data_IF_616021276677
#
_entry.id   IF_616021276677
#
_cell.length_a   1.000
_cell.length_b   1.000
_cell.length_c   1.000
_cell.angle_alpha   90.00
_cell.angle_beta   90.00
_cell.angle_gamma   90.00
#
_symmetry.space_group_name_H-M   'P 1'
#
loop_
_entity.id
_entity.type
_entity.pdbx_description
1 polymer ?
#
# COMPACT_ATOMS: atom_id res chain seq x y z
N UNK A 1 -33.69 -2.05 -19.25
CA UNK A 1 -33.24 -1.24 -17.96
C UNK A 1 -31.98 -0.71 -18.38
N UNK A 2 -32.43 0.51 -18.41
CA UNK A 2 -31.18 1.78 -18.08
C UNK A 2 -30.09 1.39 -17.21
N UNK A 3 -28.93 1.57 -17.78
CA UNK A 3 -27.61 1.73 -17.29
C UNK A 3 -27.56 2.10 -15.71
N UNK A 4 -27.10 1.67 -15.01
CA UNK A 4 -27.39 2.25 -13.39
C UNK A 4 -25.98 3.04 -12.97
N UNK A 5 -25.50 3.80 -14.14
CA UNK A 5 -24.22 4.22 -13.90
C UNK A 5 -24.05 5.14 -15.33
N UNK A 6 -24.00 6.49 -15.15
CA UNK A 6 -24.10 7.71 -15.69
C UNK A 6 -22.34 7.30 -16.45
N UNK A 7 -22.73 7.18 -18.23
CA UNK A 7 -21.71 7.38 -19.09
C UNK A 7 -21.14 9.13 -19.37
N UNK A 8 -19.79 9.44 -19.88
CA UNK A 8 -18.94 8.77 -19.98
C UNK A 8 -18.24 8.33 -18.49
N UNK A 9 -17.51 7.36 -18.35
CA UNK A 9 -16.76 6.37 -17.48
C UNK A 9 -15.65 7.22 -17.16
N UNK A 10 -14.89 8.82 -16.59
CA UNK A 10 -13.44 9.10 -17.02
C UNK A 10 -12.71 8.19 -16.02
N UNK A 11 -11.27 8.45 -16.58
CA UNK A 11 -10.23 7.33 -15.78
C UNK A 11 -9.23 8.44 -15.90
N UNK A 12 -8.53 8.30 -15.14
CA UNK A 12 -7.06 8.76 -14.84
C UNK A 12 -5.96 7.39 -15.01
N UNK A 13 -4.83 7.88 -16.26
CA UNK A 13 -3.60 6.67 -16.11
C UNK A 13 -2.68 7.51 -15.22
N UNK A 14 -2.21 6.82 -14.58
CA UNK A 14 -0.56 7.79 -13.11
C UNK A 14 0.01 6.50 -13.36
N UNK A 15 1.49 7.47 -13.06
CA UNK A 15 2.67 6.74 -12.84
C UNK A 15 2.94 6.75 -11.02
N UNK A 16 3.09 5.72 -10.21
CA UNK A 16 3.09 5.55 -9.16
C UNK A 16 4.55 5.51 -8.92
N UNK A 17 5.11 6.24 -7.57
CA UNK A 17 6.83 5.88 -7.45
C UNK A 17 7.92 6.19 -8.41
N UNK A 18 6.98 6.86 -9.38
CA UNK A 18 7.57 7.69 -10.65
C UNK A 18 7.95 9.50 -10.02
N UNK A 19 9.26 9.50 -10.65
CA UNK A 19 9.72 11.12 -10.82
C UNK A 19 9.40 11.58 -11.99
N UNK A 20 9.29 10.91 -13.07
CA UNK A 20 9.20 11.06 -14.72
C UNK A 20 7.54 10.48 -15.48
N UNK A 21 6.95 10.99 -16.14
CA UNK A 21 6.16 10.01 -16.52
C UNK A 21 6.24 9.22 -17.93
N UNK A 22 6.13 7.55 -17.42
CA UNK A 22 5.94 6.61 -17.95
C UNK A 22 6.91 5.79 -17.41
N UNK A 23 7.34 5.98 -16.09
CA UNK A 23 7.97 4.91 -15.31
C UNK A 23 7.29 4.63 -13.74
N UNK A 24 8.08 3.93 -13.68
CA UNK A 24 7.64 3.43 -12.09
C UNK A 24 5.95 2.10 -12.12
N UNK A 25 5.13 2.37 -11.35
CA UNK A 25 4.08 1.44 -11.56
C UNK A 25 2.56 1.73 -12.23
N UNK A 26 2.08 1.64 -13.44
CA UNK A 26 1.32 2.20 -13.94
C UNK A 26 -0.03 1.46 -13.39
N UNK A 27 -1.00 2.89 -12.61
CA UNK A 27 -2.10 2.91 -12.03
C UNK A 27 -3.86 3.34 -13.02
N UNK A 28 -4.31 2.74 -13.08
CA UNK A 28 -5.76 3.01 -13.84
C UNK A 28 -6.54 3.75 -12.61
N UNK A 29 -6.96 5.08 -12.43
CA UNK A 29 -7.70 5.51 -10.99
C UNK A 29 -9.22 5.83 -11.23
N UNK A 30 -10.29 5.72 -11.67
CA UNK A 30 -11.18 6.02 -11.69
C UNK A 30 -11.93 6.95 -10.68
N UNK A 31 -12.06 8.54 -10.66
CA UNK A 31 -12.49 9.35 -9.56
C UNK A 31 -13.78 9.12 -9.30
N UNK A 32 -14.55 8.86 -10.18
CA UNK A 32 -16.09 8.51 -9.30
C UNK A 32 -16.60 7.43 -9.86
N UNK A 33 -16.46 6.72 -8.79
CA UNK A 33 -16.88 5.28 -9.23
C UNK A 33 -18.67 4.54 -8.70
N UNK A 34 -19.39 5.90 -8.68
CA UNK A 34 -20.65 5.44 -7.53
C UNK A 34 -21.50 4.69 -8.27
N UNK A 35 -22.32 3.74 -7.65
CA UNK A 35 -23.22 3.17 -9.16
C UNK A 35 -22.70 2.16 -9.52
N UNK A 36 -20.95 1.78 -9.86
CA UNK A 36 -20.49 1.08 -10.50
C UNK A 36 -20.65 -0.30 -9.87
N UNK A 37 -21.30 -1.07 -10.54
CA UNK A 37 -21.39 -3.01 -10.34
C UNK A 37 -19.98 -3.15 -10.23
N UNK A 38 -19.04 -4.27 -9.19
CA UNK A 38 -18.33 -4.89 -9.12
C UNK A 38 -17.65 -5.95 -10.03
N UNK A 39 -18.68 -6.58 -11.06
CA UNK A 39 -18.27 -7.50 -12.21
C UNK A 39 -18.23 -6.11 -13.26
N UNK A 40 -18.45 -4.72 -13.27
CA UNK A 40 -18.11 -4.19 -14.40
C UNK A 40 -16.81 -3.15 -14.19
N UNK A 41 -16.50 -3.16 -12.37
CA UNK A 41 -15.20 -2.54 -12.34
C UNK A 41 -14.28 -3.32 -12.58
N UNK A 42 -14.49 -5.05 -12.52
CA UNK A 42 -13.43 -6.28 -12.93
C UNK A 42 -13.63 -6.09 -14.37
N UNK A 43 -14.19 -5.90 -15.04
CA UNK A 43 -14.39 -6.02 -16.78
C UNK A 43 -13.39 -4.62 -17.40
N UNK A 44 -13.50 -3.16 -16.90
CA UNK A 44 -12.88 -2.33 -16.56
C UNK A 44 -11.39 -2.23 -16.48
N UNK A 45 -11.15 -3.03 -15.15
CA UNK A 45 -9.87 -3.67 -14.66
C UNK A 45 -9.44 -4.67 -15.48
N UNK A 46 -9.47 -5.22 -16.07
CA UNK A 46 -9.29 -6.26 -17.60
C UNK A 46 -9.05 -5.46 -18.41
N UNK A 47 -9.78 -4.65 -19.19
CA UNK A 47 -9.79 -3.38 -20.21
C UNK A 47 -8.76 -3.11 -20.38
N UNK A 48 -8.53 -1.99 -19.12
CA UNK A 48 -6.89 -1.31 -19.45
C UNK A 48 -5.92 -2.01 -19.11
N UNK A 49 -5.51 -3.39 -18.32
CA UNK A 49 -4.76 -4.16 -18.44
C UNK A 49 -3.42 -3.92 -17.76
N UNK A 50 -3.92 -3.00 -16.57
CA UNK A 50 -2.90 -2.38 -16.18
C UNK A 50 -2.63 -3.58 -14.56
N UNK A 51 -1.55 -3.57 -14.14
CA UNK A 51 -1.32 -4.65 -12.14
C UNK A 51 -2.84 -4.47 -11.89
N UNK A 52 -2.92 -3.19 -11.47
CA UNK A 52 -4.26 -3.22 -11.06
C UNK A 52 -5.03 -1.62 -11.53
N UNK A 53 -6.29 -1.62 -11.24
CA UNK A 53 -7.34 -0.35 -11.08
C UNK A 53 -8.12 0.16 -9.90
N UNK A 54 -8.02 1.47 -9.81
CA UNK A 54 -8.55 1.51 -8.53
C UNK A 54 -9.99 2.65 -8.53
N UNK A 55 -11.01 2.22 -7.89
CA UNK A 55 -12.10 2.85 -8.26
C UNK A 55 -12.47 3.92 -6.77
N UNK A 56 -12.95 5.09 -7.03
CA UNK A 56 -13.24 5.52 -5.93
C UNK A 56 -14.78 5.88 -5.59
N UNK A 57 -15.13 6.61 -4.30
CA UNK A 57 -16.25 7.47 -4.20
C UNK A 57 -15.66 8.47 -3.14
N UNK A 58 -15.19 10.23 -3.85
CA UNK A 58 -14.62 10.95 -3.27
C UNK A 58 -15.77 11.92 -2.17
N UNK A 59 -15.51 11.38 -0.81
CA UNK A 59 -15.99 12.46 -0.42
C UNK A 59 -15.50 13.65 0.31
N UNK A 60 -15.11 14.74 -0.51
CA UNK A 60 -14.73 16.21 -0.16
C UNK A 60 -14.39 16.51 0.76
N UNK A 61 -15.80 16.85 1.29
CA UNK A 61 -16.15 17.41 2.84
C UNK A 61 -15.64 16.93 4.08
N UNK A 62 -15.56 15.58 3.70
CA UNK A 62 -15.03 14.23 5.18
C UNK A 62 -13.87 13.86 4.74
N UNK A 63 -13.28 14.24 3.32
CA UNK A 63 -11.66 13.74 3.21
C UNK A 63 -11.58 12.17 3.20
N UNK A 64 -12.95 11.72 3.07
CA UNK A 64 -13.41 10.45 2.95
C UNK A 64 -13.37 9.62 1.56
N UNK A 65 -12.55 8.16 1.48
CA UNK A 65 -12.32 8.09 0.25
C UNK A 65 -12.91 6.58 0.07
N UNK A 66 -13.86 6.46 -0.32
CA UNK A 66 -14.48 4.66 -0.57
C UNK A 66 -13.35 4.43 -1.52
N UNK A 67 -12.92 3.48 -1.81
CA UNK A 67 -11.79 2.60 -2.64
C UNK A 67 -12.56 1.15 -3.14
N UNK A 68 -12.15 0.88 -3.99
CA UNK A 68 -11.69 -0.61 -4.52
C UNK A 68 -11.29 -0.69 -5.18
N UNK A 69 -10.13 -1.96 -5.34
CA UNK A 69 -9.03 -2.43 -5.88
C UNK A 69 -9.30 -3.47 -6.52
N UNK A 70 -8.99 -3.65 -8.42
CA UNK A 70 -8.88 -4.69 -9.07
C UNK A 70 -8.05 -4.82 -9.63
N UNK A 71 -7.62 -6.19 -9.67
CA UNK A 71 -6.51 -6.74 -10.70
C UNK A 71 -7.17 -7.33 -11.30
N UNK A 72 -6.29 -7.53 -13.09
CA UNK A 72 -6.98 -8.39 -14.08
C UNK A 72 -7.94 -9.87 -13.73
N UNK A 73 -7.81 -10.40 -12.71
CA UNK A 73 -8.52 -11.51 -12.21
C UNK A 73 -9.29 -11.43 -11.24
N UNK A 74 -9.22 -10.21 -10.54
CA UNK A 74 -9.75 -10.45 -8.54
C UNK A 74 -10.07 -9.10 -8.18
N UNK A 75 -10.98 -8.82 -7.35
CA UNK A 75 -11.17 -7.97 -6.54
C UNK A 75 -9.79 -8.24 -5.07
N UNK A 76 -9.10 -7.02 -4.88
CA UNK A 76 -7.64 -7.05 -3.54
C UNK A 76 -8.34 -6.36 -2.61
N UNK A 77 -8.45 -6.68 -1.07
CA UNK A 77 -9.44 -5.87 -0.05
C UNK A 77 -8.02 -4.91 0.26
N UNK A 78 -6.35 -4.78 -0.32
CA UNK A 78 -5.64 -4.21 -0.02
C UNK A 78 -4.65 -4.07 -1.03
N UNK A 79 -4.48 -2.65 -1.50
CA UNK A 79 -2.83 -2.59 -2.45
C UNK A 79 -2.32 -1.10 -1.86
N UNK A 80 -1.32 -1.27 -1.75
CA UNK A 80 -0.34 0.10 -1.67
C UNK A 80 -0.22 1.05 -2.40
N UNK A 81 0.43 1.20 -3.23
CA UNK A 81 0.88 1.62 -4.78
C UNK A 81 -0.97 2.17 -5.27
N UNK A 82 -1.86 1.50 -5.23
CA UNK A 82 -2.93 2.36 -5.77
C UNK A 82 -3.44 3.24 -4.92
N UNK A 83 -3.72 3.24 -3.91
CA UNK A 83 -3.69 4.55 -2.74
C UNK A 83 -3.12 5.26 -2.56
N UNK A 84 -1.67 5.14 -3.16
CA UNK A 84 -0.92 6.36 -3.22
C UNK A 84 -1.63 7.12 -4.07
N UNK A 85 -1.32 6.39 -6.04
CA UNK A 85 -1.91 7.16 -6.96
C UNK A 85 -3.43 7.53 -6.84
N UNK A 86 -4.08 6.93 -6.30
CA UNK A 86 -5.89 7.61 -5.76
C UNK A 86 -5.58 8.86 -4.68
N UNK A 87 -4.33 8.59 -4.01
CA UNK A 87 -4.78 10.20 -3.55
C UNK A 87 -4.47 11.56 -4.07
N UNK A 88 -3.52 11.07 -4.98
CA UNK A 88 -3.11 12.19 -6.12
C UNK A 88 -3.91 12.75 -6.60
N UNK A 89 -4.83 11.66 -7.00
CA UNK A 89 -5.87 12.05 -8.37
C UNK A 89 -7.02 12.69 -7.31
N UNK A 90 -7.34 12.10 -6.09
CA UNK A 90 -8.48 12.82 -5.17
C UNK A 90 -7.61 14.35 -4.42
N UNK A 91 -6.82 14.06 -4.26
CA UNK A 91 -6.40 15.78 -4.56
C UNK A 91 -6.16 16.50 -5.49
N UNK A 92 -5.92 16.09 -7.02
CA UNK A 92 -5.88 17.41 -7.91
C UNK A 92 -7.55 17.05 -8.32
N UNK A 93 -8.42 16.47 -8.04
CA UNK A 93 -9.95 16.36 -8.96
C UNK A 93 -10.70 17.37 -7.07
N UNK A 94 -10.60 17.19 -6.28
CA UNK A 94 -11.25 17.44 -5.12
C UNK A 94 -11.41 18.83 -4.37
N UNK A 95 -9.36 18.88 -4.41
CA UNK A 95 -8.75 20.29 -3.75
C UNK A 95 -7.73 20.48 -4.32
N UNK A 96 -7.76 20.83 -5.80
CA UNK A 96 -6.71 21.48 -6.55
C UNK A 96 -5.87 22.75 -5.95
N UNK A 97 -6.18 23.52 -5.26
CA UNK A 97 -5.74 24.78 -4.60
C UNK A 97 -5.11 24.18 -2.96
N UNK A 98 -5.20 23.11 -2.64
CA UNK A 98 -4.48 22.63 -1.35
C UNK A 98 -2.81 22.12 -2.21
N UNK A 99 -2.07 22.91 -1.10
CA UNK A 99 -0.84 22.51 -0.40
C UNK A 99 -0.80 20.86 -0.19
N UNK A 100 -1.27 20.88 0.67
CA UNK A 100 -1.09 19.86 1.37
C UNK A 100 -2.78 19.12 2.22
N UNK A 101 -3.13 17.56 1.63
CA UNK A 101 -4.42 16.97 2.09
C UNK A 101 -3.79 15.56 2.56
N UNK A 102 -5.17 15.60 4.32
CA UNK A 102 -4.83 14.63 4.90
C UNK A 102 -6.29 13.59 4.11
N UNK A 103 -5.95 12.26 3.80
CA UNK A 103 -7.22 11.19 3.69
C UNK A 103 -7.44 10.16 4.43
N UNK A 104 -8.55 9.90 4.43
CA UNK A 104 -9.16 8.32 4.85
C UNK A 104 -9.72 7.50 3.79
N UNK A 105 -9.12 6.43 3.51
CA UNK A 105 -9.05 5.29 2.25
C UNK A 105 -9.85 4.80 2.78
N UNK A 106 -11.09 4.31 2.82
CA UNK A 106 -11.60 3.00 3.14
C UNK A 106 -11.61 1.82 2.04
N UNK A 107 -11.08 0.60 2.62
CA UNK A 107 -11.25 -0.22 1.99
C UNK A 107 -11.48 -1.58 2.94
N UNK A 108 -12.89 -1.63 2.13
CA UNK A 108 -13.50 -2.92 2.50
C UNK A 108 -13.94 -2.13 4.49
N UNK A 109 -13.57 -3.05 5.23
CA UNK A 109 -13.65 -2.40 7.03
C UNK A 109 -12.56 -1.65 7.25
N UNK A 110 -11.97 -1.74 6.29
CA UNK A 110 -10.09 -0.94 6.73
C UNK A 110 -10.06 0.66 6.23
N UNK A 111 -9.91 1.39 7.38
CA UNK A 111 -9.34 2.71 7.06
C UNK A 111 -7.64 2.71 7.09
N UNK A 112 -7.46 3.35 6.04
CA UNK A 112 -5.71 4.09 5.87
C UNK A 112 -5.77 5.67 5.68
N UNK A 113 -5.14 6.02 6.54
CA UNK A 113 -4.79 7.48 6.41
C UNK A 113 -3.14 7.84 5.38
N UNK A 114 -3.47 8.57 4.64
CA UNK A 114 -2.75 8.93 3.31
C UNK A 114 -2.89 10.61 3.50
N UNK A 115 -1.41 10.50 3.42
CA UNK A 115 -1.37 12.39 3.35
C UNK A 115 -0.55 12.90 1.91
N UNK A 116 -1.23 13.52 1.53
CA UNK A 116 -0.39 13.88 -0.33
C UNK A 116 -0.28 15.12 -0.37
N UNK A 117 0.79 15.98 -0.95
CA UNK A 117 1.55 17.16 -0.99
C UNK A 117 1.52 17.06 -3.05
N UNK A 118 1.03 18.55 -3.01
CA UNK A 118 1.69 19.10 -4.05
C UNK A 118 3.34 19.37 -4.56
N UNK A 119 3.71 18.94 -5.79
CA UNK A 119 5.22 18.83 -6.09
C UNK A 119 5.36 19.38 -7.46
N UNK A 120 5.91 20.40 -7.80
CA UNK A 120 6.44 20.68 -9.06
C UNK A 120 6.08 19.78 -10.25
N UNK A 121 6.25 18.38 -10.18
CA UNK A 121 6.18 17.54 -11.10
C UNK A 121 5.35 16.69 -11.39
N UNK A 122 3.93 16.98 -10.14
CA UNK A 122 2.78 15.69 -9.87
C UNK A 122 2.63 16.16 -8.51
N UNK A 123 2.75 14.89 -7.49
CA UNK A 123 2.12 14.65 -6.37
C UNK A 123 3.40 14.12 -5.54
N UNK A 124 3.71 14.63 -4.20
CA UNK A 124 4.36 13.23 -3.21
C UNK A 124 3.13 12.63 -2.24
N UNK A 125 3.24 11.29 -2.04
CA UNK A 125 2.13 11.13 -1.19
C UNK A 125 2.56 9.73 -0.37
N UNK A 126 2.35 9.51 0.89
CA UNK A 126 2.47 8.36 2.14
C UNK A 126 1.58 8.00 2.64
N UNK A 127 1.36 6.88 3.08
CA UNK A 127 0.44 5.91 3.81
C UNK A 127 0.82 5.65 5.22
N UNK A 128 -0.05 5.16 6.58
CA UNK A 128 0.17 4.68 7.11
C UNK A 128 -0.46 3.16 6.64
N UNK A 129 0.21 2.53 6.88
CA UNK A 129 -0.14 1.06 6.52
C UNK A 129 -0.32 0.18 8.32
N UNK A 130 0.09 1.19 9.08
CA UNK A 130 -0.23 0.03 10.69
C UNK A 130 0.89 -0.77 10.87
N UNK A 131 1.11 -1.61 11.81
CA UNK A 131 1.80 -2.24 12.55
C UNK A 131 1.85 -3.72 11.22
N UNK A 132 2.95 -4.39 10.83
CA UNK A 132 3.67 -5.31 9.98
C UNK A 132 3.08 -6.81 11.11
N UNK A 133 2.39 -7.59 10.65
CA UNK A 133 1.70 -8.79 11.29
C UNK A 133 2.79 -9.74 10.84
N UNK A 134 3.40 -10.51 11.72
CA UNK A 134 4.17 -11.74 10.82
C UNK A 134 3.38 -12.64 11.53
N UNK A 135 3.24 -13.77 10.13
CA UNK A 135 3.53 -15.52 10.69
C UNK A 135 4.50 -16.25 11.57
N UNK A 136 4.27 -17.45 11.66
CA UNK A 136 5.67 -18.32 11.95
C UNK A 136 6.53 -18.58 10.92
N UNK A 137 7.87 -18.15 11.79
CA UNK A 137 8.86 -18.61 10.56
C UNK A 137 8.76 -20.46 9.69
N UNK A 138 9.29 -20.25 8.41
CA UNK A 138 8.98 -21.69 8.03
C UNK A 138 10.10 -22.31 8.19
N UNK A 139 9.80 -23.74 8.85
CA UNK A 139 11.41 -24.43 8.57
C UNK A 139 11.75 -24.74 7.56
N UNK A 140 13.13 -25.58 7.71
CA UNK A 140 13.50 -25.53 6.29
C UNK A 140 12.73 -26.54 5.34
N UNK A 141 12.04 -27.31 5.58
CA UNK A 141 11.22 -28.83 4.81
C UNK A 141 9.88 -27.63 4.50
N UNK A 142 9.64 -26.66 5.26
CA UNK A 142 8.55 -26.16 4.64
C UNK A 142 8.65 -25.35 3.20
N UNK A 143 10.02 -24.57 3.70
CA UNK A 143 10.48 -23.53 2.82
C UNK A 143 10.99 -24.31 1.24
N UNK A 144 11.00 -25.65 1.66
CA UNK A 144 11.94 -25.75 0.13
C UNK A 144 10.87 -25.83 -1.20
N UNK A 145 9.79 -26.52 -0.60
CA UNK A 145 8.32 -26.81 -1.78
C UNK A 145 8.50 -24.76 -2.33
N UNK A 146 8.49 -23.78 -1.60
CA UNK A 146 8.52 -22.47 -2.24
C UNK A 146 9.97 -21.96 -3.24
N UNK A 147 10.66 -22.31 -2.36
CA UNK A 147 11.92 -22.27 -2.73
C UNK A 147 12.11 -22.62 -4.38
N UNK A 148 12.00 -24.11 -4.41
CA UNK A 148 11.81 -24.75 -5.47
C UNK A 148 10.66 -24.58 -7.02
N UNK A 149 9.66 -24.18 -6.39
CA UNK A 149 8.61 -23.14 -6.90
C UNK A 149 9.27 -21.84 -7.53
N UNK A 150 9.69 -21.26 -6.76
CA UNK A 150 10.83 -20.00 -7.58
C UNK A 150 11.67 -20.47 -8.63
N UNK A 151 12.40 -21.85 -8.89
CA UNK A 151 13.38 -22.26 -9.39
C UNK A 151 14.66 -22.22 -8.40
N UNK A 152 14.73 -22.31 -7.27
CA UNK A 152 15.58 -21.87 -6.60
C UNK A 152 16.45 -23.21 -5.51
N UNK A 153 17.36 -23.29 -5.17
CA UNK A 153 17.86 -24.68 -4.41
C UNK A 153 17.83 -23.63 -2.51
N UNK A 154 17.60 -25.18 -1.55
CA UNK A 154 17.51 -24.12 -0.11
C UNK A 154 18.85 -23.61 0.31
N UNK A 155 20.11 -23.91 -0.87
CA UNK A 155 21.06 -23.25 -0.32
C UNK A 155 20.90 -21.82 -1.01
N UNK A 156 19.62 -21.38 -1.98
CA UNK A 156 19.76 -20.05 -2.06
C UNK A 156 19.39 -18.87 -1.17
N UNK A 157 18.55 -19.40 0.23
CA UNK A 157 17.76 -18.89 0.88
C UNK A 157 19.36 -17.78 1.82
N UNK A 158 18.53 -17.28 2.60
CA UNK A 158 19.56 -16.41 3.60
C UNK A 158 19.93 -16.86 4.87
N UNK A 159 20.90 -17.30 4.90
CA UNK A 159 21.55 -18.47 6.25
C UNK A 159 20.69 -17.85 7.40
N UNK A 160 20.32 -16.59 7.86
CA UNK A 160 19.77 -16.40 8.88
C UNK A 160 18.63 -16.13 9.23
N UNK A 161 17.71 -15.10 7.45
CA UNK A 161 16.48 -14.76 7.59
C UNK A 161 15.73 -15.75 7.22
N UNK A 162 14.21 -15.99 7.95
CA UNK A 162 13.72 -17.18 7.58
C UNK A 162 12.76 -16.66 6.64
N UNK A 163 12.34 -17.70 5.60
CA UNK A 163 11.34 -17.29 4.93
C UNK A 163 9.67 -16.99 5.64
N UNK A 164 9.22 -16.33 5.43
CA UNK A 164 8.03 -16.27 6.43
C UNK A 164 6.83 -15.33 6.27
N UNK A 165 5.42 -15.85 6.11
CA UNK A 165 4.61 -14.55 5.94
C UNK A 165 4.79 -13.42 6.44
N UNK A 166 4.44 -12.05 5.66
CA UNK A 166 4.37 -11.26 6.44
C UNK A 166 3.30 -10.58 6.06
N UNK A 167 2.49 -9.49 6.11
CA UNK A 167 1.31 -8.36 6.47
C UNK A 167 1.29 -7.25 6.75
N UNK A 168 0.99 -6.35 6.01
CA UNK A 168 0.40 -4.89 6.42
C UNK A 168 -1.36 -4.69 6.22
N UNK A 169 -1.57 -6.07 5.74
CA UNK A 169 -2.98 -5.41 4.67
C UNK A 169 -3.40 -6.84 3.83
N UNK A 170 -2.62 -6.70 2.52
CA UNK A 170 -2.15 -7.77 1.40
C UNK A 170 -1.22 -9.27 2.07
N UNK A 171 -1.43 -10.66 2.25
CA UNK A 171 -0.23 -11.03 3.04
C UNK A 171 0.93 -11.83 2.18
N UNK A 172 2.02 -11.50 2.47
CA UNK A 172 3.26 -11.79 1.07
C UNK A 172 4.18 -12.77 1.83
N UNK A 173 4.62 -13.95 1.11
CA UNK A 173 5.81 -14.77 1.53
C UNK A 173 6.46 -13.88 1.31
N UNK A 174 7.78 -13.17 2.28
CA UNK A 174 8.93 -12.73 1.94
C UNK A 174 9.92 -13.97 1.74
N UNK A 175 10.44 -14.08 0.80
CA UNK A 175 11.40 -14.66 0.43
C UNK A 175 13.49 -14.03 0.99
N UNK A 176 14.11 -14.11 1.59
CA UNK A 176 15.19 -13.40 1.78
C UNK A 176 16.84 -13.91 1.33
N UNK A 177 16.87 -13.68 0.05
CA UNK A 177 18.23 -14.65 -0.93
C UNK A 177 18.96 -14.05 -0.67
N UNK A 178 20.42 -15.07 -0.60
CA UNK A 178 21.70 -14.61 -0.64
C UNK A 178 22.32 -14.45 -1.79
N UNK A 179 21.97 -15.42 -3.21
CA UNK A 179 22.51 -15.87 -4.03
C UNK A 179 21.05 -16.21 -5.36
N UNK A 180 21.46 -16.19 -6.75
CA UNK A 180 21.00 -16.36 -7.52
C UNK A 180 19.51 -15.12 -7.69
N UNK A 181 19.27 -14.17 -7.00
CA UNK A 181 18.21 -13.21 -6.70
C UNK A 181 17.72 -12.72 -8.09
N UNK A 182 18.25 -12.40 -9.05
CA UNK A 182 18.13 -12.63 -10.66
C UNK A 182 17.20 -13.59 -11.41
N UNK A 183 17.31 -14.75 -11.01
CA UNK A 183 16.86 -16.10 -11.69
C UNK A 183 15.51 -16.64 -10.83
N UNK A 184 15.45 -16.01 -9.90
CA UNK A 184 14.13 -16.17 -9.32
C UNK A 184 12.77 -16.06 -9.59
N UNK A 185 11.89 -16.84 -10.10
CA UNK A 185 10.35 -16.09 -10.89
C UNK A 185 9.82 -17.93 -10.63
N UNK A 186 8.29 -17.34 -10.46
CA UNK A 186 7.50 -18.33 -10.28
C UNK A 186 7.67 -19.63 -11.55
N UNK A 187 7.93 -20.67 -11.61
CA UNK A 187 8.19 -21.90 -12.74
C UNK A 187 7.26 -23.12 -12.28
N UNK A 188 6.41 -22.84 -11.14
CA UNK A 188 5.42 -23.93 -11.43
C UNK A 188 3.94 -23.86 -11.59
N UNK A 189 3.35 -24.40 -11.63
CA UNK A 189 1.95 -23.85 -11.74
C UNK A 189 1.14 -24.95 -10.53
N UNK A 190 0.25 -23.69 -9.93
CA UNK A 190 -0.46 -23.98 -8.49
C UNK A 190 0.61 -23.26 -7.53
N UNK A 191 1.51 -22.48 -7.79
CA UNK A 191 1.93 -21.55 -6.83
C UNK A 191 1.04 -21.05 -6.15
N UNK A 192 -0.26 -19.87 -6.43
CA UNK A 192 -0.84 -19.56 -5.59
C UNK A 192 -1.42 -20.95 -4.28
N UNK A 193 -1.84 -22.05 -4.54
CA UNK A 193 -2.16 -22.82 -3.82
C UNK A 193 -1.09 -23.36 -3.17
N UNK A 194 -0.24 -22.81 -3.53
CA UNK A 194 0.93 -23.05 -2.66
C UNK A 194 1.17 -22.36 -1.11
N UNK A 195 1.03 -21.06 -1.79
CA UNK A 195 1.08 -19.49 -0.85
C UNK A 195 -0.13 -19.63 0.21
N UNK A 196 -1.08 -20.05 -0.05
CA UNK A 196 -2.53 -20.28 0.36
C UNK A 196 -2.31 -20.81 1.54
N UNK A 197 -1.85 -22.02 1.64
CA UNK A 197 -0.86 -23.15 3.00
C UNK A 197 -0.40 -22.37 4.10
N UNK A 198 0.06 -21.12 3.51
CA UNK A 198 0.73 -21.11 4.59
C UNK A 198 -0.06 -19.03 5.15
N UNK A 199 -0.99 -18.92 4.50
CA UNK A 199 -1.71 -17.73 4.83
C UNK A 199 -1.38 -16.59 4.00
N UNK A 200 0.08 -16.91 2.76
CA UNK A 200 0.31 -15.67 1.76
C UNK A 200 -0.67 -15.68 0.30
N UNK A 201 -1.13 -14.44 0.01
CA UNK A 201 -1.12 -14.54 -1.08
C UNK A 201 -0.15 -14.54 -2.72
N UNK A 202 0.67 -13.52 -2.25
CA UNK A 202 1.81 -13.43 -3.20
C UNK A 202 3.40 -13.56 -2.50
N UNK A 203 3.86 -14.06 -3.55
CA UNK A 203 5.61 -14.32 -2.88
C UNK A 203 6.32 -12.99 -3.28
N UNK A 204 6.96 -12.57 -1.97
CA UNK A 204 8.00 -11.20 -2.78
C UNK A 204 9.53 -11.65 -2.06
N UNK A 205 10.18 -12.04 -3.19
CA UNK A 205 11.51 -12.08 -2.90
C UNK A 205 12.85 -10.91 -2.93
N UNK A 206 13.24 -10.95 -1.89
CA UNK A 206 14.15 -10.19 -1.55
C UNK A 206 15.46 -10.32 -1.36
N UNK A 207 16.47 -9.24 -1.69
CA UNK A 207 18.00 -8.92 -1.37
C UNK A 207 18.23 -8.04 -0.05
N UNK A 208 18.73 -8.70 1.16
CA UNK A 208 18.65 -8.47 1.78
C UNK A 208 20.02 -6.78 2.20
N UNK A 209 21.16 -7.07 1.81
CA UNK A 209 22.20 -6.83 1.52
C UNK A 209 22.16 -5.43 0.57
N UNK A 210 20.88 -5.97 -0.41
CA UNK A 210 20.75 -5.05 -1.59
C UNK A 210 19.38 -4.28 -0.97
N UNK A 211 19.07 -3.15 -2.37
CA UNK A 211 18.02 -2.45 -2.03
C UNK A 211 16.54 -3.55 -3.11
N UNK A 212 17.07 -4.11 -3.98
CA UNK A 212 16.18 -5.29 -4.92
C UNK A 212 15.35 -6.03 -4.34
N UNK A 213 14.24 -5.87 -4.63
CA UNK A 213 12.70 -6.87 -4.26
C UNK A 213 12.00 -7.13 -5.72
N UNK A 214 11.70 -8.40 -5.85
CA UNK A 214 10.83 -8.99 -7.17
C UNK A 214 9.92 -9.24 -6.71
N UNK A 215 8.57 -9.06 -7.43
CA UNK A 215 7.13 -10.12 -7.12
C UNK A 215 6.56 -10.24 -8.30
N UNK A 216 6.07 -11.08 -8.58
CA UNK A 216 4.68 -11.22 -9.94
C UNK A 216 3.44 -11.64 -9.51
N UNK A 217 2.56 -11.53 -10.58
CA UNK A 217 1.34 -12.45 -10.51
C UNK A 217 1.87 -14.19 -10.14
N UNK A 218 0.87 -14.35 -9.61
CA UNK A 218 0.68 -15.70 -9.21
C UNK A 218 0.84 -16.96 -10.50
N UNK A 219 0.43 -16.82 -11.17
CA UNK A 219 0.98 -17.65 -12.72
C UNK A 219 2.73 -16.91 -13.41
N UNK A 220 3.55 -16.14 -12.89
CA UNK A 220 4.43 -15.66 -13.06
C UNK A 220 4.92 -15.18 -14.11
N UNK A 221 3.83 -15.09 -15.02
CA UNK A 221 3.60 -14.15 -16.43
C UNK A 221 4.28 -12.67 -16.39
N UNK A 222 4.04 -12.08 -15.15
CA UNK A 222 4.21 -10.79 -15.59
C UNK A 222 4.89 -9.75 -13.91
N UNK A 223 5.94 -9.45 -14.04
CA UNK A 223 6.64 -8.69 -12.86
C UNK A 223 5.92 -7.93 -12.62
N UNK A 224 5.99 -7.63 -10.93
CA UNK A 224 5.55 -6.09 -10.80
C UNK A 224 6.34 -5.26 -10.60
N UNK A 225 6.56 -4.39 -11.27
CA UNK A 225 7.58 -2.97 -11.30
C UNK A 225 7.75 -2.58 -9.61
N UNK A 226 6.81 -2.29 -9.01
CA UNK A 226 6.72 -1.81 -7.32
C UNK A 226 5.89 -1.90 -6.75
N UNK A 227 5.78 -2.71 -5.70
CA UNK A 227 5.10 -3.09 -4.89
C UNK A 227 5.08 -1.98 -3.14
N UNK A 228 3.82 -1.50 -3.48
CA UNK A 228 4.10 -0.44 -2.11
C UNK A 228 3.94 -1.06 -0.84
N UNK A 229 4.44 -2.24 -0.65
CA UNK A 229 4.18 -2.89 0.61
C UNK A 229 5.61 -2.99 1.52
N UNK A 230 6.72 -2.08 1.00
CA UNK A 230 8.29 -2.32 1.66
C UNK A 230 8.45 -1.00 2.76
N UNK A 231 8.53 -1.20 3.68
CA UNK A 231 8.64 -0.80 4.94
C UNK A 231 10.67 -0.45 5.08
N UNK A 232 10.77 0.82 5.47
CA UNK A 232 12.12 0.80 5.84
C UNK A 232 12.37 -0.16 7.04
N UNK A 233 12.65 -1.57 7.02
CA UNK A 233 13.32 -2.12 8.68
C UNK A 233 14.63 -2.11 8.60
N UNK A 234 15.74 -0.66 8.36
CA UNK A 234 16.72 -0.92 8.50
C UNK A 234 17.63 0.72 9.33
N UNK A 235 17.20 0.85 10.02
CA UNK A 235 18.54 1.34 11.33
C UNK A 235 18.85 1.31 12.65
N UNK A 236 19.57 0.25 12.93
CA UNK A 236 20.81 0.21 14.03
C UNK A 236 21.49 -0.90 14.07
N UNK A 237 22.04 -1.50 13.40
CA UNK A 237 22.96 -2.65 13.67
C UNK A 237 24.32 -2.02 14.18
N UNK A 238 24.70 -1.61 14.90
CA UNK A 238 26.41 -1.05 15.57
C UNK A 238 27.05 -2.25 14.71
N UNK A 239 28.16 -1.74 13.67
CA UNK A 239 29.21 -2.49 13.08
C UNK A 239 30.23 -2.42 13.88
N UNK A 240 31.57 -2.99 13.78
CA UNK A 240 32.42 -2.98 14.51
C UNK A 240 33.31 -1.92 14.23
N UNK A 241 34.27 -0.95 15.01
CA UNK A 241 34.94 -0.43 14.44
C UNK A 241 36.26 -0.67 13.82
N UNK A 242 36.15 -0.08 12.32
CA UNK A 242 37.25 0.07 11.27
C UNK A 242 37.95 1.35 11.53
N UNK A 243 39.37 0.50 11.51
CA UNK A 243 40.84 1.67 11.67
C UNK A 243 40.97 2.06 10.82
N UNK A 244 41.33 3.75 10.68
CA UNK A 244 42.04 4.44 9.22
C UNK A 244 43.12 3.79 8.75
N UNK A 245 42.88 3.56 6.93
CA UNK A 245 43.88 3.69 6.38
C UNK A 245 43.90 4.82 5.43
N UNK A 246 44.55 5.43 4.95
CA UNK A 246 44.45 6.64 4.14
C UNK A 246 44.88 6.12 2.67
N UNK A 247 44.42 7.28 1.71
CA UNK A 247 45.54 6.68 -0.06
C UNK A 247 44.70 7.03 -0.88
N UNK A 248 44.87 7.94 -1.34
CA UNK A 248 44.16 9.17 -2.47
C UNK A 248 44.71 7.91 -3.85
N UNK A 249 43.49 8.31 -4.96
CA UNK A 249 44.36 7.97 -6.26
C UNK A 249 43.20 8.39 -7.58
N UNK A 250 43.46 9.39 -8.28
CA UNK A 250 41.95 9.35 -9.58
C UNK A 250 42.06 9.17 -10.84
N UNK A 251 41.09 9.04 -11.57
CA UNK A 251 41.55 9.17 -13.03
C UNK A 251 41.80 8.14 -14.31
N UNK A 252 41.32 8.24 -15.58
CA UNK A 252 40.12 7.31 -15.91
C UNK A 252 41.02 6.57 -17.45
N UNK A 253 40.05 5.38 -17.69
CA UNK A 253 40.14 5.30 -19.28
C UNK A 253 39.32 5.12 -19.92
N UNK A 254 38.49 5.61 -21.34
CA UNK A 254 37.57 4.91 -22.09
C UNK A 254 37.63 4.18 -22.82
N UNK A 255 37.00 3.20 -23.26
CA UNK A 255 36.77 2.17 -24.77
C UNK A 255 35.94 1.27 -25.08
N UNK A 256 34.80 1.67 -25.83
CA UNK A 256 33.76 0.99 -26.55
C UNK A 256 34.29 -0.55 -27.17
N UNK A 257 33.40 -1.38 -27.71
CA UNK A 257 31.97 -1.11 -28.20
C UNK A 257 31.30 -2.01 -28.31
N UNK A 258 30.31 -1.80 -29.04
CA UNK A 258 29.40 -2.81 -29.76
C UNK A 258 28.10 -3.38 -29.49
N UNK A 259 27.06 -2.50 -30.25
CA UNK A 259 25.60 -3.49 -31.02
C UNK A 259 24.71 -4.40 -29.84
N UNK A 260 23.35 -3.39 -29.48
CA UNK A 260 22.35 -3.91 -28.94
C UNK A 260 21.59 -4.76 -29.33
N UNK A 261 21.31 -6.02 -28.71
CA UNK A 261 19.92 -6.69 -28.23
C UNK A 261 19.19 -6.24 -27.61
N UNK A 262 17.63 -5.98 -28.26
CA UNK A 262 16.52 -4.85 -27.50
C UNK A 262 15.49 -6.00 -26.82
N UNK A 263 15.82 -6.98 -25.98
CA UNK A 263 14.83 -7.40 -25.11
C UNK A 263 15.13 -8.16 -23.57
N UNK A 264 15.92 -7.15 -22.93
CA UNK A 264 15.94 -7.60 -21.39
C UNK A 264 16.22 -6.48 -21.06
N UNK A 265 15.32 -5.12 -20.49
CA UNK A 265 15.08 -4.21 -19.60
C UNK A 265 14.81 -4.64 -18.57
N UNK A 266 15.86 -5.64 -18.15
CA UNK A 266 15.32 -5.78 -16.24
C UNK A 266 15.49 -4.33 -15.49
N UNK A 267 14.99 -3.78 -14.86
CA UNK A 267 14.96 -2.39 -14.69
C UNK A 267 15.72 -2.32 -13.36
N UNK A 268 17.01 -2.41 -13.22
CA UNK A 268 17.45 -2.16 -12.04
C UNK A 268 17.08 -0.69 -11.72
N UNK A 269 16.65 -0.45 -10.45
CA UNK A 269 16.53 0.74 -9.80
C UNK A 269 17.16 0.79 -8.67
N UNK A 270 18.19 2.03 -9.00
CA UNK A 270 18.35 2.79 -7.59
C UNK A 270 18.11 3.70 -6.90
N UNK A 271 18.33 3.35 -5.22
CA UNK A 271 17.29 4.17 -4.45
C UNK A 271 16.68 5.47 -4.97
N UNK A 272 15.19 5.49 -5.00
CA UNK A 272 14.45 6.30 -5.22
C UNK A 272 14.20 6.72 -3.69
N UNK A 273 14.12 7.63 -3.02
CA UNK A 273 13.57 7.64 -1.31
C UNK A 273 12.63 8.08 -1.13
N UNK A 274 12.20 6.47 -1.17
CA UNK A 274 10.37 5.94 -0.96
C UNK A 274 10.63 5.47 0.85
N UNK A 275 10.36 6.55 0.84
CA UNK A 275 9.46 6.98 2.87
C UNK A 275 8.55 6.21 3.48
N UNK A 276 7.78 4.67 2.80
CA UNK A 276 7.03 4.22 4.36
C UNK A 276 7.87 4.16 5.48
N UNK A 277 6.92 4.83 6.46
CA UNK A 277 7.39 4.55 8.08
C UNK A 277 6.44 3.37 8.82
N UNK A 278 6.79 1.99 8.48
CA UNK A 278 6.54 1.06 9.38
C UNK A 278 7.14 1.28 10.57
N UNK A 279 6.34 1.30 11.61
CA UNK A 279 6.77 1.41 13.33
C UNK A 279 6.55 0.27 13.62
N UNK A 280 7.68 -0.44 13.59
CA UNK A 280 7.80 -1.60 13.96
C UNK A 280 9.21 -2.08 14.78
N UNK A 281 9.46 -2.37 16.23
CA UNK A 281 10.55 -2.56 17.42
C UNK A 281 10.58 -4.24 17.33
N UNK A 282 11.08 -4.56 16.14
CA UNK A 282 11.03 -5.96 16.06
C UNK A 282 12.68 -6.50 16.95
N UNK A 283 12.96 -7.16 17.71
CA UNK A 283 13.77 -7.31 18.67
C UNK A 283 13.61 -8.93 18.06
N UNK A 284 14.93 -8.89 17.51
CA UNK A 284 14.50 -10.61 16.58
C UNK A 284 15.22 -11.31 18.03
N UNK A 285 15.03 -11.94 18.35
CA UNK A 285 14.91 -13.34 20.07
C UNK A 285 15.12 -14.36 18.79
N UNK A 286 16.85 -14.68 19.33
CA UNK A 286 17.39 -15.98 19.73
C UNK A 286 16.60 -17.06 20.16
N UNK A 287 16.30 -17.64 19.57
CA UNK A 287 15.55 -19.09 20.63
C UNK A 287 16.92 -19.41 21.16
N UNK A 288 17.45 -20.05 22.33
CA UNK A 288 18.19 -20.36 22.81
C UNK A 288 18.22 -22.57 22.99
N UNK A 289 19.11 -22.79 21.88
CA UNK A 289 19.36 -24.09 21.90
C UNK A 289 19.03 -24.97 23.24
N UNK A 290 17.75 -26.01 23.30
CA UNK A 290 17.92 -26.89 24.14
C UNK A 290 19.02 -27.38 24.53
N UNK A 291 19.60 -27.85 25.63
CA UNK A 291 20.45 -29.38 26.49
C UNK A 291 19.39 -29.80 27.03
N UNK A 292 19.36 -31.33 26.90
CA UNK A 292 18.41 -31.64 28.10
C UNK A 292 19.53 -32.54 29.11
N UNK A 293 18.22 -32.44 30.32
CA UNK A 293 19.05 -33.06 31.73
C UNK A 293 18.08 -33.40 32.34
N UNK A 294 17.62 -34.16 32.46
CA UNK A 294 16.42 -34.82 33.99
C UNK A 294 17.34 -34.82 34.91
N UNK A 295 16.65 -34.52 36.61
CA UNK A 295 16.76 -34.90 37.22
C UNK A 295 15.76 -34.45 38.52
N UNK A 296 14.88 -35.57 39.20
CA UNK A 296 13.85 -35.66 40.04
C UNK A 296 14.58 -34.41 41.48
N UNK A 297 13.20 -34.07 42.19
CA UNK A 297 13.00 -34.67 43.24
C UNK A 297 12.38 -33.66 44.16
N UNK A 298 10.91 -34.04 44.57
CA UNK A 298 10.14 -33.13 45.36
C UNK A 298 10.64 -32.16 46.27
N UNK A 299 9.68 -31.67 47.26
CA UNK A 299 9.06 -31.38 48.07
C UNK A 299 8.16 -30.20 48.53
N UNK A 300 7.03 -30.23 49.24
CA UNK A 300 6.29 -29.07 49.61
C UNK A 300 6.25 -28.10 49.79
N UNK A 301 4.51 -27.63 49.72
CA UNK A 301 3.48 -27.46 50.93
C UNK A 301 2.78 -26.12 50.94
N UNK A 302 1.37 -26.75 50.52
CA UNK A 302 0.53 -25.30 51.14
C UNK A 302 -0.01 -24.31 50.29
N UNK A 303 -1.27 -24.37 50.38
CA UNK A 303 -2.59 -23.95 49.69
C UNK A 303 -2.82 -23.09 51.47
N UNK A 304 -3.54 -22.53 51.19
CA UNK A 304 -5.31 -22.35 51.46
C UNK A 304 -5.97 -21.15 50.28
N UNK A 305 -7.15 -21.52 49.56
CA UNK A 305 -8.47 -21.46 49.38
C UNK A 305 -9.00 -20.29 49.56
N UNK A 306 -9.13 -19.79 48.49
CA UNK A 306 -10.54 -18.93 47.77
C UNK A 306 -11.69 -18.13 48.83
N UNK A 307 -13.09 -18.20 48.29
CA UNK A 307 -13.02 -16.97 47.21
C UNK A 307 -13.72 -15.45 47.20
N UNK A 308 -14.85 -15.46 46.44
CA UNK A 308 -14.78 -14.26 45.40
C UNK A 308 -15.78 -13.31 45.52
N UNK A 309 -15.44 -11.92 44.82
CA UNK A 309 -16.16 -10.91 44.71
C UNK A 309 -15.63 -9.45 43.93
N UNK A 310 -16.48 -9.46 42.99
CA UNK A 310 -17.24 -7.95 42.61
C UNK A 310 -16.30 -6.77 41.68
N UNK A 311 -16.34 -5.77 40.77
CA UNK A 311 -16.07 -5.00 40.35
C UNK A 311 -15.62 -3.70 40.90
N UNK A 312 -14.64 -3.23 40.22
CA UNK A 312 -15.22 -1.37 40.57
C UNK A 312 -15.14 -0.50 38.94
N UNK A 313 -15.88 -0.10 38.72
CA UNK A 313 -15.81 1.34 38.00
C UNK A 313 -15.03 2.30 38.75
N UNK A 314 -14.82 3.19 38.75
CA UNK A 314 -15.22 4.36 38.85
C UNK A 314 -14.65 5.85 37.78
N UNK A 315 -16.01 6.32 37.52
CA UNK A 315 -15.58 7.54 36.84
C UNK A 315 -14.88 8.84 38.05
N UNK A 316 -13.58 9.65 37.36
CA UNK A 316 -13.99 11.48 38.24
C UNK A 316 -14.68 12.32 37.09
N UNK A 317 -15.05 13.27 37.51
CA UNK A 317 -15.44 13.84 36.75
C UNK A 317 -15.38 15.87 37.45
N UNK A 318 -15.19 16.64 36.85
CA UNK A 318 -14.88 17.98 37.35
C UNK A 318 -13.77 18.77 37.98
N UNK A 319 -13.23 19.98 37.48
CA UNK A 319 -14.04 20.99 37.51
C UNK A 319 -12.90 22.25 36.13
N UNK A 320 -13.84 22.97 35.35
CA UNK A 320 -14.80 24.15 35.73
C UNK A 320 -14.14 25.31 35.74
N UNK A 321 -13.80 26.16 34.79
CA UNK A 321 -13.53 27.66 34.84
C UNK A 321 -14.23 28.33 33.94
N UNK A 322 -15.06 28.98 34.08
CA UNK A 322 -15.97 29.89 33.64
C UNK A 322 -15.12 31.57 32.91
N UNK A 323 -15.73 31.81 31.87
CA UNK A 323 -15.34 33.35 31.35
C UNK A 323 -16.99 33.35 30.15
N UNK A 324 -17.64 34.13 30.79
CA UNK A 324 -19.39 34.38 29.80
C UNK A 324 -18.79 35.55 28.96
N UNK A 325 -19.37 35.09 27.88
CA UNK A 325 -20.09 36.44 27.16
C UNK A 325 -21.11 35.98 25.75
N UNK A 326 -22.56 36.19 26.22
CA UNK A 326 -23.20 35.48 25.14
C UNK A 326 -23.44 37.31 24.13
N UNK A 327 -23.77 36.58 22.92
CA UNK A 327 -24.20 37.78 21.63
C UNK A 327 -25.76 39.06 21.79
N UNK A 328 -25.97 39.31 20.62
CA UNK A 328 -27.08 39.82 20.63
C UNK A 328 -27.89 39.61 19.40
N UNK A 329 -28.52 38.53 19.45
CA UNK A 329 -30.32 38.57 19.08
C UNK A 329 -30.33 39.32 17.45
N UNK A 330 -31.11 38.65 16.54
CA UNK A 330 -31.91 38.92 15.32
C UNK A 330 -32.90 39.35 16.28
N UNK A 331 -33.33 40.53 15.02
CA UNK A 331 -34.75 41.13 15.02
C UNK A 331 -35.93 41.14 13.50
N UNK A 332 -36.57 40.63 12.74
CA UNK A 332 -37.30 40.44 11.54
C UNK A 332 -38.75 41.25 11.57
N UNK A 333 -39.02 42.00 10.43
CA UNK A 333 -40.93 41.77 10.20
C UNK A 333 -40.17 43.23 8.80
N UNK A 334 -40.95 43.28 8.01
CA UNK A 334 -41.94 42.40 7.27
C UNK A 334 -42.42 43.30 5.89
N UNK A 335 -43.09 42.82 5.51
CA UNK A 335 -44.10 42.94 4.24
C UNK A 335 -44.41 44.00 3.32
N UNK A 336 -44.42 43.58 2.31
CA UNK A 336 -44.76 44.78 1.30
C UNK A 336 -44.83 45.01 -0.23
N UNK A 337 -45.45 44.29 -1.11
CA UNK A 337 -45.77 45.34 -2.38
C UNK A 337 -45.35 44.56 -3.70
N UNK A 338 -45.91 43.27 -4.57
CA UNK A 338 -46.39 43.56 -5.75
C UNK A 338 -47.74 43.90 -6.24
N UNK A 339 -47.96 44.44 -6.97
CA UNK A 339 -48.32 43.40 -8.35
C UNK A 339 -47.89 44.01 -9.71
N UNK A 340 -47.66 43.01 -10.73
CA UNK A 340 -48.01 42.78 -12.07
C UNK A 340 -48.83 43.95 -12.90
N UNK A 341 -49.26 44.04 -14.43
CA UNK A 341 -48.63 43.11 -15.86
C UNK A 341 -48.34 43.84 -17.16
N UNK A 342 -47.96 42.89 -17.86
CA UNK A 342 -48.04 42.80 -19.16
C UNK A 342 -47.67 43.95 -20.32
N UNK A 343 -47.70 43.90 -21.68
CA UNK A 343 -47.63 42.39 -22.51
C UNK A 343 -46.50 42.80 -24.20
N UNK A 344 -46.22 41.56 -24.47
CA UNK A 344 -45.99 41.52 -26.01
C UNK A 344 -44.90 42.25 -26.27
N UNK A 345 -44.24 41.53 -27.74
CA UNK A 345 -43.99 40.66 -29.04
C UNK A 345 -43.16 40.19 -29.49
N UNK A 346 -43.01 39.21 -30.33
CA UNK A 346 -42.46 38.11 -31.31
C UNK A 346 -42.78 39.21 -32.72
N UNK A 347 -41.33 38.60 -33.80
CA UNK A 347 -40.75 37.29 -34.09
C UNK A 347 -39.49 37.76 -35.51
N UNK A 348 -39.15 36.37 -35.49
CA UNK A 348 -38.79 36.48 -36.18
C UNK A 348 -37.20 36.30 -37.14
N UNK A 349 -36.11 35.58 -37.48
CA UNK A 349 -36.08 34.60 -38.66
C UNK A 349 -34.58 34.67 -38.86
N UNK A 350 -34.31 33.34 -39.69
CA UNK A 350 -33.36 33.44 -40.77
C UNK A 350 -31.96 32.23 -40.24
N UNK A 351 -31.89 30.88 -40.82
CA UNK A 351 -31.20 30.35 -41.41
C UNK A 351 -29.72 31.30 -41.59
N UNK A 352 -28.73 29.97 -41.56
CA UNK A 352 -28.15 28.87 -42.55
C UNK A 352 -27.06 28.15 -42.14
N UNK A 353 -26.82 26.68 -42.06
CA UNK A 353 -25.56 26.14 -42.58
C UNK A 353 -24.79 26.94 -42.90
N UNK A 354 -23.75 26.71 -42.32
CA UNK A 354 -22.18 26.09 -42.65
C UNK A 354 -21.24 25.20 -41.73
#
# INVERSE_FOLDING_TARGET
>A
MPTPYRLPLPYRQVDVFAARPFAGNGLAVFPDARGLPAPLMQQLARELNQFEAIFLEIDGPSRWVRARIFTVDEELPFAGHPVLGAAAVAHQEALPEAEHVAWTFGLGERGVLVESWRAPHGFRARMDQGVAQFGPPLSAAQAAPFLAGLGLEPGDAHATLPLQMVTTGLPYLIVPLRRRFGEARIRVAGYEALLATIGAKFVYVVDPEGPEGRTWDNQGLVEDVATGQRGRADRRLPGPPRRPSGGSGSSPSSRGPAAGDPASSASRWRRTGISSRCRSRATWSRSPTASSRASSRDAHLRLPLRPPGRRPGPRPVALAGVGDHHPPLVRGRGAGGAPHPHPASSPADHDRRL
#
